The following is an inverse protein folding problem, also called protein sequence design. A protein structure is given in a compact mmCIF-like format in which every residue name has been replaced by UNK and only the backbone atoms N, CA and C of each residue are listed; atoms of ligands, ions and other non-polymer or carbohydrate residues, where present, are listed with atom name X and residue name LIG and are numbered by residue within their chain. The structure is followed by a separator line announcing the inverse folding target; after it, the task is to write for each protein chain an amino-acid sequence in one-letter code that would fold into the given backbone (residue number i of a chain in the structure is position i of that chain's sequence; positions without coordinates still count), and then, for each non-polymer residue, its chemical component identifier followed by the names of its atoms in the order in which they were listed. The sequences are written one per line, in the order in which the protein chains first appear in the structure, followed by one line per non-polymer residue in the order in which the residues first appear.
data_IF_361989671861
#
_entry.id   IF_361989671861
#
_cell.length_a   1.000
_cell.length_b   1.000
_cell.length_c   1.000
_cell.angle_alpha   90.00
_cell.angle_beta   90.00
_cell.angle_gamma   90.00
#
_symmetry.space_group_name_H-M   'P 1'
#
loop_
_entity.id
_entity.type
_entity.pdbx_description
1 polymer ?
#
# COMPACT_ATOMS: atom_id res chain seq x y z
N UNK A 1 4.52 -20.44 27.34
CA UNK A 1 4.62 -19.73 26.18
C UNK A 1 6.01 -19.90 25.93
N UNK A 2 6.83 -20.73 26.35
CA UNK A 2 8.57 -20.73 25.86
C UNK A 2 8.58 -21.56 24.43
N UNK A 3 7.61 -22.68 24.24
CA UNK A 3 7.43 -23.74 23.06
C UNK A 3 7.39 -22.86 21.82
N UNK A 4 6.50 -22.03 21.71
CA UNK A 4 5.96 -21.50 20.57
C UNK A 4 6.92 -20.17 19.88
N UNK A 5 7.47 -19.89 21.11
CA UNK A 5 8.96 -18.97 21.00
C UNK A 5 10.03 -19.06 19.66
N UNK A 6 10.00 -20.50 19.85
CA UNK A 6 11.16 -20.88 18.83
C UNK A 6 10.82 -21.80 17.79
N UNK A 7 9.58 -21.83 17.37
CA UNK A 7 8.85 -22.01 16.37
C UNK A 7 9.35 -21.36 15.05
N UNK A 8 9.55 -21.97 13.72
CA UNK A 8 9.90 -21.35 12.44
C UNK A 8 8.27 -20.30 11.72
N UNK A 9 8.45 -19.24 11.77
CA UNK A 9 7.44 -19.01 10.95
C UNK A 9 6.31 -20.32 9.98
N UNK A 10 7.31 -20.95 9.68
CA UNK A 10 6.54 -22.07 8.52
C UNK A 10 6.16 -22.80 9.53
N UNK A 11 6.07 -23.26 10.59
CA UNK A 11 5.72 -24.21 11.96
C UNK A 11 4.52 -23.52 12.29
N UNK A 12 4.04 -22.05 12.49
CA UNK A 12 3.52 -21.47 13.29
C UNK A 12 2.32 -21.04 12.03
N UNK A 13 2.56 -20.81 10.91
CA UNK A 13 1.75 -21.22 9.90
C UNK A 13 1.00 -22.54 9.75
N UNK A 14 1.21 -23.06 9.91
CA UNK A 14 0.78 -24.85 9.85
C UNK A 14 -0.11 -25.06 11.23
N UNK A 15 0.37 -24.50 12.38
CA UNK A 15 -0.32 -24.82 13.57
C UNK A 15 -1.95 -23.38 13.50
N UNK A 16 -1.78 -22.29 12.73
CA UNK A 16 -2.42 -21.07 12.66
C UNK A 16 -3.42 -21.49 11.92
N UNK A 17 -2.86 -22.24 10.85
CA UNK A 17 -3.99 -22.68 9.87
C UNK A 17 -4.98 -23.35 10.31
N UNK A 18 -4.43 -24.62 11.47
CA UNK A 18 -5.36 -25.68 12.10
C UNK A 18 -6.32 -24.85 12.83
N UNK A 19 -5.93 -23.57 12.85
CA UNK A 19 -6.77 -22.96 14.11
C UNK A 19 -6.11 -22.53 16.08
N UNK A 20 -4.72 -23.06 16.33
CA UNK A 20 -4.07 -22.98 17.41
C UNK A 20 -4.15 -21.71 17.45
N UNK A 21 -4.66 -20.98 18.66
CA UNK A 21 -4.78 -19.88 19.24
C UNK A 21 -3.20 -19.49 19.74
N UNK A 22 -2.53 -20.46 20.22
CA UNK A 22 -1.00 -19.98 20.80
C UNK A 22 -0.55 -19.42 19.30
N UNK A 23 -0.30 -20.13 18.29
CA UNK A 23 0.56 -19.40 17.39
C UNK A 23 0.24 -18.58 16.87
N UNK A 24 -1.14 -18.18 16.81
CA UNK A 24 -1.47 -16.66 15.94
C UNK A 24 -1.22 -16.24 17.28
N UNK A 25 -1.07 -15.79 18.35
CA UNK A 25 -0.79 -15.32 19.68
C UNK A 25 0.73 -14.90 19.40
N UNK A 26 1.65 -16.08 18.94
CA UNK A 26 2.76 -15.77 18.89
C UNK A 26 3.59 -14.95 17.72
N UNK A 27 2.91 -15.41 16.34
CA UNK A 27 2.69 -14.34 15.15
C UNK A 27 2.57 -12.92 15.24
N UNK A 28 1.25 -12.52 15.98
CA UNK A 28 1.21 -11.27 16.79
C UNK A 28 2.26 -10.63 17.17
N UNK A 29 2.54 -11.30 18.26
CA UNK A 29 3.53 -10.61 19.48
C UNK A 29 5.18 -10.52 18.14
N UNK A 30 5.43 -11.42 17.00
CA UNK A 30 6.34 -11.35 16.88
C UNK A 30 6.27 -10.77 15.61
N UNK A 31 5.54 -10.14 15.10
CA UNK A 31 5.24 -9.16 14.01
C UNK A 31 4.19 -7.65 14.50
N UNK A 32 3.54 -7.55 15.27
CA UNK A 32 2.95 -6.26 15.64
C UNK A 32 3.67 -4.70 15.29
N UNK A 33 4.58 -4.89 16.27
CA UNK A 33 5.60 -3.94 16.56
C UNK A 33 5.91 -3.32 14.99
N UNK A 34 6.95 -4.41 14.44
CA UNK A 34 7.67 -4.02 13.16
C UNK A 34 5.88 -3.40 12.08
N UNK A 35 5.03 -4.24 11.82
CA UNK A 35 4.28 -3.57 11.42
C UNK A 35 3.43 -2.79 11.45
N UNK A 36 3.15 -2.11 13.01
CA UNK A 36 3.09 -0.87 13.04
C UNK A 36 3.85 0.40 12.91
N UNK A 37 4.75 0.24 13.10
CA UNK A 37 6.09 0.88 13.09
C UNK A 37 6.30 1.75 11.40
N UNK A 38 5.90 0.03 10.43
CA UNK A 38 6.13 0.63 9.12
C UNK A 38 4.83 1.05 8.62
N UNK A 39 3.28 0.86 8.73
CA UNK A 39 2.43 1.51 8.62
C UNK A 39 2.24 3.02 9.29
N UNK A 40 2.88 3.57 10.04
CA UNK A 40 2.86 4.91 10.97
C UNK A 40 3.83 5.32 9.74
N UNK A 41 5.04 5.02 9.85
CA UNK A 41 5.92 5.32 8.89
C UNK A 41 4.94 5.90 7.37
N UNK A 42 4.00 5.83 6.82
CA UNK A 42 3.59 5.92 5.95
C UNK A 42 2.18 6.23 5.90
N UNK A 43 1.30 6.36 7.14
CA UNK A 43 0.36 7.34 7.84
C UNK A 43 0.32 8.26 7.97
N UNK A 44 1.29 8.69 9.00
CA UNK A 44 2.14 9.75 9.38
C UNK A 44 1.39 9.83 10.79
N UNK A 45 0.25 8.77 11.37
CA UNK A 45 -1.03 8.94 12.41
C UNK A 45 -0.35 7.19 12.98
N UNK A 46 -0.43 7.13 14.44
CA UNK A 46 -0.17 5.94 15.19
C UNK A 46 -1.66 5.41 15.36
N UNK A 47 -2.40 6.48 15.48
CA UNK A 47 -3.85 5.81 15.55
C UNK A 47 -4.63 5.18 14.45
N UNK A 48 -4.02 5.43 13.32
CA UNK A 48 -4.29 5.15 12.20
C UNK A 48 -4.04 3.96 11.56
N UNK A 49 -1.98 3.84 11.87
CA UNK A 49 -1.20 2.79 11.85
C UNK A 49 -1.82 1.08 12.73
N UNK A 50 -2.30 1.41 14.53
CA UNK A 50 -2.36 0.84 15.00
C UNK A 50 -3.85 0.01 14.21
N UNK A 51 -5.41 0.79 14.31
CA UNK A 51 -6.31 0.67 13.65
C UNK A 51 -6.30 -0.53 12.23
N UNK A 52 -4.97 -0.40 11.91
CA UNK A 52 -4.90 -0.88 10.20
C UNK A 52 -4.61 -2.64 10.58
N UNK A 53 -3.19 -2.39 11.76
CA UNK A 53 -2.66 -3.46 12.15
C UNK A 53 -4.12 -3.95 12.83
N UNK A 54 -4.71 -3.76 13.60
CA UNK A 54 -5.64 -4.67 14.26
C UNK A 54 -6.40 -5.30 13.24
N UNK A 55 -7.41 -4.75 11.99
CA UNK A 55 -8.29 -5.07 11.49
C UNK A 55 -7.68 -6.05 10.10
N UNK A 56 -6.09 -5.81 10.19
CA UNK A 56 -4.94 -7.09 9.41
C UNK A 56 -5.35 -8.36 10.30
N UNK A 57 -5.00 -8.30 11.45
CA UNK A 57 -4.45 -9.73 12.01
C UNK A 57 -6.19 -10.08 12.98
N UNK A 58 -6.87 -9.03 12.86
CA UNK A 58 -8.56 -9.46 12.35
C UNK A 58 -8.79 -10.44 11.46
N UNK A 59 -8.68 -9.74 10.43
CA UNK A 59 -9.08 -10.60 8.82
C UNK A 59 -8.49 -11.73 8.93
N UNK A 60 -6.73 -11.94 9.21
CA UNK A 60 -5.95 -13.03 9.04
C UNK A 60 -6.49 -14.19 9.93
N UNK A 61 -7.10 -13.63 11.07
CA UNK A 61 -7.92 -15.06 12.41
C UNK A 61 -8.95 -15.81 11.66
N UNK A 62 -9.61 -14.66 10.85
CA UNK A 62 -10.62 -14.89 10.19
C UNK A 62 -10.81 -15.68 8.71
N UNK A 63 -9.94 -15.34 8.27
CA UNK A 63 -9.86 -16.26 6.83
C UNK A 63 -8.70 -17.55 6.85
N UNK A 64 -8.22 -17.59 8.38
CA UNK A 64 -7.16 -18.31 8.31
C UNK A 64 -7.05 -19.80 7.64
N UNK A 65 -7.99 -19.91 7.56
CA UNK A 65 -8.37 -21.49 6.48
C UNK A 65 -8.55 -21.24 4.96
N UNK A 66 -8.59 -20.15 4.85
CA UNK A 66 -8.49 -19.29 3.05
C UNK A 66 -7.49 -18.75 2.73
N UNK A 67 -6.13 -18.96 3.81
CA UNK A 67 -4.63 -18.15 3.52
C UNK A 67 -4.17 -18.98 2.80
N UNK A 68 -3.39 -18.59 1.75
CA UNK A 68 -2.64 -19.44 0.96
C UNK A 68 -0.77 -18.57 1.61
N UNK A 69 -0.09 -18.68 2.38
CA UNK A 69 1.04 -18.00 2.73
C UNK A 69 1.99 -18.85 2.26
N UNK A 70 2.18 -19.25 1.07
CA UNK A 70 3.40 -20.00 0.03
C UNK A 70 4.79 -20.03 0.61
N UNK A 71 5.43 -19.54 1.14
CA UNK A 71 6.78 -19.16 1.87
C UNK A 71 7.39 -18.33 2.71
N UNK A 72 6.65 -17.36 2.79
CA UNK A 72 7.26 -16.34 3.97
C UNK A 72 6.52 -15.71 4.54
N UNK A 73 6.08 -15.90 5.78
CA UNK A 73 4.87 -15.10 6.12
C UNK A 73 5.25 -13.55 6.40
N UNK A 74 6.55 -13.06 7.11
CA UNK A 74 6.62 -11.59 6.52
C UNK A 74 6.65 -10.90 5.50
N UNK A 75 6.79 -11.91 4.78
CA UNK A 75 6.89 -10.70 3.26
C UNK A 75 5.30 -10.72 3.04
N UNK A 76 4.37 -11.66 3.37
CA UNK A 76 3.01 -11.98 3.28
C UNK A 76 2.64 -10.94 4.09
N UNK A 77 2.55 -10.51 5.21
CA UNK A 77 2.20 -9.66 6.37
C UNK A 77 2.30 -8.09 5.53
N UNK A 78 3.57 -7.90 5.09
CA UNK A 78 4.22 -6.71 5.15
C UNK A 78 3.75 -6.02 3.63
N UNK A 79 3.02 -7.11 2.55
CA UNK A 79 2.73 -6.85 1.39
C UNK A 79 1.03 -6.31 1.62
N UNK A 80 0.52 -7.26 2.68
CA UNK A 80 -0.59 -7.04 3.37
C UNK A 80 -0.76 -5.75 3.90
N UNK A 81 -0.05 -5.19 4.72
CA UNK A 81 -0.41 -3.71 5.32
C UNK A 81 0.33 -2.77 4.30
N UNK A 82 0.94 -3.29 2.98
CA UNK A 82 1.40 -2.20 1.72
C UNK A 82 -0.08 -2.03 1.14
N UNK A 83 -0.61 -3.34 0.78
CA UNK A 83 -1.55 -2.72 0.38
C UNK A 83 -2.94 -1.89 0.64
N UNK A 84 -3.31 -2.15 2.17
CA UNK A 84 -3.78 -1.65 3.46
C UNK A 84 -4.05 -0.12 3.32
N UNK A 85 -2.50 -0.22 3.67
CA UNK A 85 -1.97 1.76 3.62
C UNK A 85 -2.16 2.13 2.27
N UNK A 86 -2.03 1.92 1.15
CA UNK A 86 -1.95 2.69 -0.05
C UNK A 86 -3.68 2.56 -0.14
N UNK A 87 -4.36 1.43 0.11
CA UNK A 87 -5.80 1.87 0.11
C UNK A 87 -6.62 2.63 0.94
N UNK A 88 -5.94 3.03 2.15
CA UNK A 88 -6.38 4.25 2.93
C UNK A 88 -5.80 6.01 2.96
N UNK A 89 -4.65 5.60 2.41
CA UNK A 89 -4.20 6.62 1.83
C UNK A 89 -5.07 7.08 0.25
N UNK A 90 -5.57 6.20 -0.64
CA UNK A 90 -6.30 6.70 -1.41
C UNK A 90 -7.50 7.12 -0.98
N UNK A 91 -8.30 6.86 -0.49
CA UNK A 91 -9.85 6.73 0.39
C UNK A 91 -9.37 8.37 1.35
N UNK A 92 -8.52 8.74 1.54
CA UNK A 92 -8.16 10.01 2.25
C UNK A 92 -8.07 10.71 1.03
N UNK A 93 -7.66 10.94 -0.17
CA UNK A 93 -7.07 12.07 -1.00
C UNK A 93 -8.52 11.79 -1.95
N UNK A 94 -9.65 10.48 -2.37
CA UNK A 94 -10.68 10.55 -2.77
C UNK A 94 -11.67 11.66 -1.61
N UNK A 95 -11.38 11.96 -0.35
CA UNK A 95 -12.45 12.55 1.08
C UNK A 95 -11.88 13.94 0.32
N UNK A 96 -10.81 14.10 0.32
CA UNK A 96 -10.49 15.30 0.58
C UNK A 96 -10.68 16.01 -0.99
N UNK A 97 -10.45 15.49 -1.81
CA UNK A 97 -11.04 16.36 -3.39
C UNK A 97 -12.64 16.63 -3.05
N UNK A 98 -12.92 15.78 -2.47
CA UNK A 98 -14.15 15.76 -2.72
C UNK A 98 -15.08 16.61 -1.10
N UNK A 99 -14.25 17.30 -0.46
CA UNK A 99 -14.19 18.02 0.64
C UNK A 99 -13.66 19.62 0.05
N UNK A 100 -12.49 19.38 -0.70
CA UNK A 100 -11.95 20.78 -1.37
C UNK A 100 -13.63 21.13 -2.51
N UNK A 101 -13.98 20.15 -2.94
CA UNK A 101 -15.01 20.45 -3.86
C UNK A 101 -16.50 21.16 -3.57
N UNK A 102 -16.69 20.55 -2.00
CA UNK A 102 -17.87 21.13 -1.08
C UNK A 102 -17.11 22.49 -0.50
N UNK A 103 -15.61 22.45 -0.30
CA UNK A 103 -15.32 24.00 0.60
C UNK A 103 -14.87 25.10 -0.75
N UNK A 104 -14.94 24.39 -2.12
CA UNK A 104 -14.96 25.44 -3.35
C UNK A 104 -16.20 26.79 -3.64
N UNK A 105 -17.14 25.99 -2.72
CA UNK A 105 -18.52 26.76 -2.26
C UNK A 105 -18.31 27.78 -1.09
N UNK A 106 -17.39 27.48 -0.87
CA UNK A 106 -17.01 28.19 0.94
C UNK A 106 -15.48 28.78 0.80
N UNK A 107 -15.05 30.03 0.69
CA UNK A 107 -14.09 31.26 0.85
C UNK A 107 -13.42 30.14 2.03
N UNK A 108 -12.28 30.05 2.33
CA UNK A 108 -11.06 29.85 3.46
C UNK A 108 -10.10 29.10 3.46
N UNK A 109 -8.81 30.20 3.13
CA UNK A 109 -7.48 29.90 3.25
C UNK A 109 -6.88 28.43 3.64
N UNK A 110 -6.13 28.70 2.32
CA UNK A 110 -5.11 27.51 1.89
C UNK A 110 -3.76 28.25 2.34
N UNK A 111 -2.73 27.91 3.18
CA UNK A 111 -1.20 27.96 2.45
C UNK A 111 -0.56 27.77 1.30
N UNK A 112 -0.15 29.36 1.08
CA UNK A 112 0.61 29.58 -0.42
C UNK A 112 0.99 28.20 -0.80
N UNK A 113 2.32 28.09 0.43
CA UNK A 113 3.70 27.42 0.46
C UNK A 113 3.18 25.90 -0.53
N UNK A 114 1.93 25.21 0.82
CA UNK A 114 1.80 23.89 0.81
C UNK A 114 1.02 23.68 -1.16
N UNK A 115 0.50 25.04 -1.96
CA UNK A 115 0.21 24.38 -2.82
C UNK A 115 1.05 24.78 -4.07
N UNK A 116 2.08 25.51 -3.74
CA UNK A 116 3.60 26.03 -4.50
C UNK A 116 4.08 24.09 -4.84
N UNK A 117 4.73 23.75 -3.74
CA UNK A 117 5.24 22.69 -3.37
C UNK A 117 4.71 21.57 -4.18
N UNK A 118 2.98 21.19 -3.52
CA UNK A 118 2.33 20.45 -4.51
C UNK A 118 2.17 20.41 -5.80
N UNK A 119 1.99 21.48 -6.32
CA UNK A 119 2.16 21.31 -7.99
C UNK A 119 3.65 21.60 -8.42
N UNK A 120 4.59 21.79 -8.16
CA UNK A 120 5.98 21.50 -8.37
C UNK A 120 6.10 20.34 -8.39
N UNK A 121 5.76 19.08 -7.59
CA UNK A 121 5.74 17.72 -7.10
C UNK A 121 5.00 17.27 -8.43
N UNK A 122 3.54 17.73 -8.65
CA UNK A 122 2.90 17.23 -9.61
C UNK A 122 3.27 17.32 -11.28
N UNK A 123 3.67 18.41 -11.53
CA UNK A 123 4.45 19.20 -12.69
C UNK A 123 5.61 17.82 -13.19
N UNK A 124 7.17 17.87 -11.88
CA UNK A 124 8.03 16.57 -11.67
C UNK A 124 7.18 15.45 -12.57
N UNK A 125 6.14 14.89 -11.26
CA UNK A 125 5.40 13.45 -11.71
C UNK A 125 5.53 13.34 -13.16
N UNK A 126 4.55 14.24 -13.46
CA UNK A 126 3.65 14.32 -15.06
C UNK A 126 4.98 14.68 -15.87
N UNK A 127 5.91 14.78 -15.64
CA UNK A 127 7.25 15.17 -16.66
C UNK A 127 8.16 13.92 -17.10
N UNK A 128 8.24 13.41 -15.65
CA UNK A 128 8.83 11.80 -15.53
C UNK A 128 7.52 10.55 -16.20
N UNK A 129 6.77 10.92 -16.42
CA UNK A 129 5.76 9.94 -16.85
C UNK A 129 5.65 10.20 -18.37
N UNK A 130 6.11 11.51 -18.33
CA UNK A 130 5.94 11.57 -19.81
C UNK A 130 7.11 11.03 -20.79
N UNK A 131 8.18 10.57 -20.17
CA UNK A 131 9.53 9.89 -20.65
C UNK A 131 9.30 8.05 -20.64
N UNK A 132 8.06 7.88 -19.89
CA UNK A 132 7.75 6.25 -19.96
C UNK A 132 7.00 5.87 -21.63
N UNK A 133 7.26 4.85 -22.11
CA UNK A 133 6.92 4.49 -23.05
C UNK A 133 4.77 4.29 -22.73
N UNK A 134 4.38 4.77 -23.89
CA UNK A 134 2.92 5.30 -23.73
C UNK A 134 2.25 3.82 -23.54
N UNK A 135 2.20 2.59 -23.56
CA UNK A 135 1.91 1.58 -22.98
C UNK A 135 1.77 1.41 -21.93
N UNK A 136 3.17 1.44 -21.04
CA UNK A 136 2.93 1.81 -19.68
C UNK A 136 2.67 3.04 -18.91
N UNK A 137 2.73 4.10 -19.48
CA UNK A 137 2.02 5.17 -18.95
C UNK A 137 0.63 5.38 -18.92
N UNK A 138 -0.13 4.56 -20.03
CA UNK A 138 -1.29 4.39 -19.70
C UNK A 138 -1.86 3.60 -18.87
N UNK A 139 -1.14 2.04 -18.68
CA UNK A 139 -1.41 1.00 -18.16
C UNK A 139 -1.24 1.88 -16.49
N UNK A 140 -0.41 2.65 -16.34
CA UNK A 140 -0.11 3.41 -14.89
C UNK A 140 -1.27 4.32 -14.05
N UNK A 141 -1.45 4.98 -15.83
CA UNK A 141 -2.53 5.91 -15.24
C UNK A 141 -3.99 5.02 -15.20
N UNK A 142 -4.20 4.53 -15.72
CA UNK A 142 -5.61 3.69 -15.65
C UNK A 142 -5.32 2.82 -14.28
N UNK A 143 -4.55 2.92 -13.46
CA UNK A 143 -4.39 2.11 -12.37
C UNK A 143 -4.39 3.41 -11.31
N UNK A 144 -4.43 4.41 -11.53
CA UNK A 144 -3.57 5.00 -10.78
C UNK A 144 -4.36 6.49 -10.72
N UNK A 145 -4.51 6.86 -11.77
CA UNK A 145 -6.14 8.24 -11.41
C UNK A 145 -7.22 7.65 -12.61
N UNK A 146 -7.48 6.45 -12.66
CA UNK A 146 -8.98 5.93 -12.62
C UNK A 146 -9.68 4.90 -11.80
N UNK A 147 -8.63 4.43 -10.85
CA UNK A 147 -8.68 3.18 -10.35
C UNK A 147 -8.76 2.10 -10.62
N UNK A 148 -8.81 1.86 -11.68
CA UNK A 148 -9.10 0.30 -12.12
C UNK A 148 -8.07 -0.87 -11.69
N UNK A 149 -8.86 -1.92 -11.54
CA UNK A 149 -8.51 -3.29 -10.61
C UNK A 149 -7.07 -3.67 -12.25
N UNK A 150 -6.10 -4.97 -12.03
CA UNK A 150 -5.44 -5.27 -12.83
C UNK A 150 -6.34 -6.09 -13.61
N UNK A 151 -7.19 -6.38 -13.38
CA UNK A 151 -8.10 -7.65 -14.06
C UNK A 151 -8.71 -6.62 -15.34
N UNK A 152 -9.51 -5.69 -14.97
CA UNK A 152 -10.48 -4.38 -15.80
C UNK A 152 -8.65 -3.97 -17.02
N UNK A 153 -7.83 -3.64 -16.22
CA UNK A 153 -6.54 -3.13 -17.16
C UNK A 153 -6.23 -4.41 -18.14
N UNK A 154 -5.80 -5.75 -17.65
CA UNK A 154 -5.39 -6.65 -18.77
C UNK A 154 -6.64 -6.66 -19.47
N UNK A 155 -7.75 -6.76 -18.96
CA UNK A 155 -9.37 -7.02 -20.15
C UNK A 155 -9.00 -5.61 -21.40
N UNK A 156 -8.90 -4.68 -21.27
CA UNK A 156 -8.83 -3.40 -21.43
C UNK A 156 -7.71 -3.54 -22.75
N UNK A 157 -6.17 -3.76 -22.01
CA UNK A 157 -5.17 -3.35 -22.95
C UNK A 157 -5.03 -4.69 -23.76
N UNK A 158 -5.63 -6.10 -23.47
CA UNK A 158 -5.77 -7.14 -24.24
C UNK A 158 -4.24 -8.20 -23.84
N UNK A 159 -4.07 -7.79 -22.44
CA UNK A 159 -2.89 -8.39 -21.52
C UNK A 159 -2.75 -9.39 -20.70
N UNK A 160 -1.91 -10.31 -20.12
CA UNK A 160 -2.26 -11.11 -18.92
C UNK A 160 -2.09 -10.12 -17.93
N UNK A 161 -2.83 -10.36 -16.76
CA UNK A 161 -2.37 -9.63 -15.18
C UNK A 161 -1.03 -9.32 -15.12
N UNK A 162 -0.37 -10.50 -15.35
CA UNK A 162 1.14 -10.50 -14.67
C UNK A 162 1.74 -9.32 -15.54
N UNK A 163 1.63 -8.85 -17.07
CA UNK A 163 2.12 -8.12 -18.13
C UNK A 163 1.51 -6.58 -17.09
N UNK A 164 0.40 -6.18 -16.62
CA UNK A 164 -0.15 -4.88 -16.18
C UNK A 164 0.75 -4.78 -14.87
N UNK A 165 1.24 -6.40 -13.82
CA UNK A 165 1.59 -6.24 -12.84
C UNK A 165 2.90 -5.42 -13.06
N UNK A 166 3.91 -5.90 -14.08
CA UNK A 166 4.81 -5.74 -14.42
C UNK A 166 4.91 -3.67 -14.96
N UNK A 167 4.15 -3.52 -15.85
CA UNK A 167 4.35 -2.54 -16.20
C UNK A 167 4.26 -1.43 -14.98
N UNK A 168 3.19 -2.02 -14.46
CA UNK A 168 3.02 -0.86 -13.27
C UNK A 168 4.19 -0.48 -12.37
N UNK A 169 5.34 -1.76 -11.99
CA UNK A 169 6.19 -1.93 -11.47
C UNK A 169 7.69 -0.82 -12.19
N UNK A 170 7.61 -1.21 -13.08
CA UNK A 170 8.66 -0.63 -14.30
C UNK A 170 8.26 1.07 -14.34
N UNK A 171 6.89 1.47 -13.96
CA UNK A 171 6.54 2.92 -14.02
C UNK A 171 7.11 3.80 -12.49
N UNK A 172 6.98 2.66 -11.39
CA UNK A 172 7.07 3.08 -9.97
C UNK A 172 8.33 2.93 -10.13
N UNK A 173 9.41 1.64 -10.34
CA UNK A 173 10.19 2.32 -10.43
C UNK A 173 11.06 3.52 -11.24
N UNK A 174 10.48 3.72 -12.30
CA UNK A 174 11.13 4.75 -12.92
C UNK A 174 10.89 6.36 -11.98
N UNK A 175 9.95 6.38 -11.79
CA UNK A 175 9.40 7.53 -11.02
C UNK A 175 10.17 7.39 -9.55
N UNK A 176 10.61 6.39 -9.08
CA UNK A 176 11.24 6.00 -7.67
C UNK A 176 12.51 6.90 -7.99
N UNK A 177 13.71 6.10 -8.73
CA UNK A 177 14.80 7.11 -9.25
C UNK A 177 14.66 8.40 -9.23
N UNK A 178 13.84 8.92 -10.01
CA UNK A 178 13.65 10.53 -10.34
C UNK A 178 13.55 11.28 -8.71
N UNK A 179 12.72 10.50 -8.21
CA UNK A 179 11.82 11.30 -6.77
C UNK A 179 13.08 10.88 -5.74
N UNK A 180 14.33 10.13 -5.64
CA UNK A 180 15.12 9.59 -4.67
C UNK A 180 16.44 10.69 -5.26
N UNK A 181 16.36 11.32 -6.28
CA UNK A 181 17.52 12.23 -7.10
C UNK A 181 17.16 14.02 -6.26
N UNK A 182 15.89 13.82 -5.59
CA UNK A 182 14.99 15.02 -5.57
C UNK A 182 15.04 14.97 -4.05
N UNK A 183 15.50 14.00 -3.39
CA UNK A 183 15.02 14.13 -1.80
C UNK A 183 16.58 13.76 -1.78
N UNK A 184 17.80 13.69 -2.73
CA UNK A 184 19.07 13.52 -2.26
C UNK A 184 19.33 14.94 -2.07
N UNK A 185 19.04 16.09 -2.24
CA UNK A 185 19.07 17.55 -2.51
C UNK A 185 18.10 18.44 -0.65
N UNK A 186 17.81 17.49 -0.51
CA UNK A 186 17.82 17.86 1.43
C UNK A 186 17.91 17.30 2.59
#
# INVERSE_FOLDING_TARGET
MDHYSKLSDNELVILFREGNELAYTEIYHRYVVSLTDFAESKLYSFEDARDLIQDLFTNLWTERYNIRINEHLKAYLFAAVRYQVINKIRKSIVRRDYAEKLKALSPAYCSLDEELNARELDTTIRKRLSQLPEKTKSIYQRSREQNKTIKEIAEEFKVSDQTVKNQISIALKHLRESLSMFLGFF
#
